data_IF_537467219587
#
_entry.id   IF_537467219587
#
_cell.length_a   1.000
_cell.length_b   1.000
_cell.length_c   1.000
_cell.angle_alpha   90.00
_cell.angle_beta   90.00
_cell.angle_gamma   90.00
#
_symmetry.space_group_name_H-M   'P 1'
#
loop_
_entity.id
_entity.type
_entity.pdbx_description
1 polymer ?
#
# COMPACT_ATOMS: atom_id res chain seq x y z
N UNK A 1 -11.46 7.79 4.57
CA UNK A 1 -10.86 6.88 5.23
C UNK A 1 -12.56 5.81 5.47
N UNK A 2 -12.61 4.68 5.55
CA UNK A 2 -14.01 4.23 5.26
C UNK A 2 -13.74 3.59 6.92
N UNK A 3 -12.83 2.75 7.40
CA UNK A 3 -12.50 2.51 9.10
C UNK A 3 -11.60 2.90 9.84
N UNK A 4 -11.56 3.11 11.09
CA UNK A 4 -10.96 3.21 12.16
C UNK A 4 -10.95 2.59 13.47
N UNK A 5 -10.59 1.23 13.74
CA UNK A 5 -11.31 0.48 14.75
C UNK A 5 -10.42 1.17 16.05
N UNK A 6 -10.78 1.06 16.90
CA UNK A 6 -10.43 1.45 18.29
C UNK A 6 -9.77 3.23 17.97
N UNK A 7 -9.83 4.14 17.43
CA UNK A 7 -9.44 5.67 16.98
C UNK A 7 -7.86 5.29 16.86
N UNK A 8 -7.73 4.16 16.26
CA UNK A 8 -6.15 3.83 15.99
C UNK A 8 -5.28 5.00 15.28
N UNK A 9 -6.12 5.90 14.26
CA UNK A 9 -5.65 6.80 13.88
C UNK A 9 -5.88 8.19 14.11
N UNK A 10 -5.48 9.28 14.13
CA UNK A 10 -4.10 9.53 13.57
C UNK A 10 -2.70 8.70 14.49
N UNK A 11 -2.33 7.92 13.71
CA UNK A 11 -0.35 7.05 14.58
C UNK A 11 0.09 8.41 15.19
N UNK A 12 0.25 7.94 16.26
CA UNK A 12 1.05 8.39 17.45
C UNK A 12 2.74 8.73 16.39
N UNK A 13 3.16 10.01 16.91
CA UNK A 13 4.75 9.94 16.15
C UNK A 13 5.89 9.56 16.98
N UNK A 14 5.59 9.45 17.85
CA UNK A 14 6.59 8.17 18.79
C UNK A 14 7.00 7.08 18.84
N UNK A 15 5.83 6.38 17.84
CA UNK A 15 6.62 4.91 17.68
C UNK A 15 7.46 4.58 17.27
N UNK A 16 8.20 3.88 18.49
CA UNK A 16 9.65 2.98 17.75
C UNK A 16 10.01 2.26 16.56
N UNK A 17 8.88 1.69 15.59
CA UNK A 17 9.24 0.94 14.41
C UNK A 17 7.64 1.07 13.58
N UNK A 18 7.96 1.41 12.05
CA UNK A 18 6.72 1.59 11.40
C UNK A 18 7.17 0.09 10.07
N UNK A 19 6.63 -1.16 10.26
CA UNK A 19 6.65 -0.89 8.95
C UNK A 19 5.91 -0.71 7.93
N UNK A 20 6.32 -0.39 7.06
CA UNK A 20 5.41 0.41 5.60
C UNK A 20 5.68 -0.86 4.51
N UNK A 21 4.49 -1.77 4.18
CA UNK A 21 4.98 -2.52 3.41
C UNK A 21 3.67 -2.88 1.82
N UNK A 22 4.08 -3.12 1.12
CA UNK A 22 3.11 -3.32 -0.16
C UNK A 22 3.96 -2.74 -1.48
N UNK A 23 3.49 -2.90 -2.36
CA UNK A 23 4.12 -2.33 -3.97
C UNK A 23 3.52 -1.17 -4.05
N UNK A 24 2.84 -1.13 -3.48
CA UNK A 24 2.28 1.08 -3.48
C UNK A 24 3.00 1.59 -2.92
N UNK A 25 3.64 1.12 -1.58
CA UNK A 25 4.10 1.63 -0.62
C UNK A 25 5.40 2.49 -0.76
N UNK A 26 6.18 2.84 -2.23
CA UNK A 26 7.06 3.59 -2.58
C UNK A 26 7.44 3.44 -4.27
N UNK A 27 5.84 3.27 -4.72
CA UNK A 27 5.99 3.28 -6.24
C UNK A 27 4.66 4.63 -6.19
N UNK A 28 4.78 5.32 -6.90
CA UNK A 28 4.04 6.53 -7.37
C UNK A 28 3.37 6.46 -8.31
N UNK A 29 1.89 6.32 -8.07
CA UNK A 29 0.70 5.77 -8.64
C UNK A 29 -0.04 7.36 -9.15
N UNK A 30 0.28 8.45 -10.09
CA UNK A 30 -0.38 9.94 -10.57
C UNK A 30 -1.40 9.44 -11.05
N UNK A 31 -2.09 8.19 -11.70
CA UNK A 31 -3.19 7.71 -12.84
C UNK A 31 -2.91 8.27 -13.60
N UNK A 32 -3.70 7.81 -14.53
CA UNK A 32 -3.61 8.25 -16.45
C UNK A 32 -4.04 9.43 -16.86
N UNK A 33 -3.31 9.90 -17.71
CA UNK A 33 -3.95 11.29 -17.88
C UNK A 33 -3.10 12.43 -17.09
N UNK A 34 -2.23 12.09 -15.91
CA UNK A 34 -1.63 13.10 -15.46
C UNK A 34 -0.68 13.42 -16.07
N UNK A 35 -0.31 15.22 -16.23
CA UNK A 35 0.57 15.78 -16.79
C UNK A 35 2.16 15.52 -16.41
N UNK A 36 2.98 14.71 -17.40
CA UNK A 36 4.38 14.95 -16.46
C UNK A 36 5.01 16.00 -15.94
N UNK A 37 5.06 15.19 -14.65
CA UNK A 37 5.81 15.69 -13.68
C UNK A 37 6.74 16.11 -13.01
N UNK A 38 7.43 16.90 -12.69
CA UNK A 38 8.72 17.37 -12.64
C UNK A 38 9.44 16.35 -10.81
N UNK A 39 10.56 15.69 -11.05
CA UNK A 39 10.93 15.42 -10.12
C UNK A 39 10.54 15.74 -9.02
N UNK A 40 10.52 15.03 -7.68
CA UNK A 40 10.24 15.43 -6.61
C UNK A 40 8.61 16.28 -5.94
N UNK A 41 7.81 16.24 -7.50
CA UNK A 41 6.37 16.79 -6.90
C UNK A 41 5.36 16.11 -6.57
N UNK A 42 5.87 14.17 -6.85
CA UNK A 42 4.91 13.40 -5.93
C UNK A 42 5.94 12.89 -5.14
N UNK A 43 5.29 12.67 -3.86
CA UNK A 43 5.87 11.56 -2.52
C UNK A 43 4.80 10.17 -2.26
N UNK A 44 5.82 9.53 -2.46
CA UNK A 44 5.53 7.74 -1.85
C UNK A 44 4.92 8.27 -0.93
N UNK A 45 3.52 6.86 -0.22
CA UNK A 45 3.27 6.43 1.15
C UNK A 45 4.31 6.71 1.75
N UNK A 46 5.62 6.55 1.67
CA UNK A 46 6.91 5.62 2.23
C UNK A 46 7.80 6.76 2.25
N UNK A 47 8.02 7.76 1.59
CA UNK A 47 8.87 9.35 1.24
C UNK A 47 7.75 9.96 2.77
N UNK A 48 6.44 9.66 2.17
CA UNK A 48 5.73 10.87 3.42
C UNK A 48 5.75 10.47 4.83
N UNK A 49 5.97 9.30 5.15
CA UNK A 49 5.81 9.07 6.59
C UNK A 49 7.20 9.21 6.85
N UNK A 50 8.46 8.71 6.26
CA UNK A 50 9.54 8.76 6.74
C UNK A 50 9.88 10.86 6.64
N UNK A 51 9.18 11.39 6.18
CA UNK A 51 9.42 12.65 6.58
C UNK A 51 8.28 13.27 8.15
N UNK A 52 7.75 12.38 7.94
CA UNK A 52 6.26 12.88 9.25
C UNK A 52 6.52 12.10 10.56
N UNK A 53 6.97 11.68 11.02
CA UNK A 53 8.05 11.09 11.86
C UNK A 53 8.92 11.07 12.93
N UNK A 54 9.60 11.60 13.86
CA UNK A 54 10.58 11.88 14.68
C UNK A 54 11.82 11.22 14.22
N UNK A 55 12.80 11.45 14.46
CA UNK A 55 14.11 10.61 14.46
C UNK A 55 14.19 9.50 15.41
N UNK A 56 13.83 9.14 16.17
CA UNK A 56 13.43 8.41 16.82
C UNK A 56 12.55 6.80 16.49
N UNK A 57 11.76 7.52 15.39
CA UNK A 57 11.21 6.08 14.69
C UNK A 57 11.62 5.55 13.73
N UNK A 58 12.04 4.18 13.69
CA UNK A 58 12.57 3.39 12.85
C UNK A 58 11.32 3.03 11.66
N UNK A 59 11.36 3.42 10.51
CA UNK A 59 10.50 3.13 9.35
C UNK A 59 11.26 1.78 8.30
N UNK A 60 10.88 0.82 8.21
CA UNK A 60 11.40 -0.46 7.74
C UNK A 60 10.47 -0.28 6.67
N UNK A 61 10.59 -0.72 5.28
CA UNK A 61 9.98 -1.18 4.16
C UNK A 61 10.83 -2.47 3.43
N UNK A 62 9.11 -2.92 3.08
CA UNK A 62 9.57 -4.03 2.48
C UNK A 62 8.20 -3.90 1.29
N UNK A 63 8.68 -4.46 -0.12
CA UNK A 63 7.65 -4.43 -0.94
C UNK A 63 6.31 -5.81 -0.92
N UNK A 64 7.04 -6.91 -0.37
CA UNK A 64 6.16 -7.89 -0.03
C UNK A 64 5.94 -8.65 -1.13
N UNK A 65 5.18 -8.49 -2.25
CA UNK A 65 4.57 -8.62 -3.71
C UNK A 65 4.62 -7.71 -5.03
N UNK A 66 5.00 -7.83 -6.05
CA UNK A 66 4.53 -6.96 -7.39
C UNK A 66 2.73 -6.94 -7.24
N UNK A 67 2.60 -5.71 -7.82
CA UNK A 67 1.15 -5.16 -7.90
C UNK A 67 0.69 -6.28 -8.43
N UNK A 68 0.63 -7.30 -10.20
CA UNK A 68 0.06 -8.55 -11.08
C UNK A 68 1.36 -9.21 -10.83
N UNK A 69 2.10 -9.35 -11.06
CA UNK A 69 3.65 -9.90 -11.28
C UNK A 69 4.22 -10.83 -10.79
N UNK A 70 4.15 -12.48 -10.68
CA UNK A 70 4.44 -13.66 -9.73
C UNK A 70 5.49 -12.98 -9.32
N UNK A 71 6.71 -12.37 -10.13
CA UNK A 71 7.80 -12.27 -9.83
C UNK A 71 8.41 -11.16 -9.07
N UNK A 72 9.00 -11.22 -8.15
CA UNK A 72 9.72 -9.75 -7.09
C UNK A 72 8.83 -10.72 -5.82
N UNK A 73 7.89 -11.15 -5.60
CA UNK A 73 7.38 -11.68 -4.73
C UNK A 73 8.52 -12.03 -3.42
N UNK A 74 8.46 -11.70 -2.28
CA UNK A 74 8.58 -11.70 -0.88
C UNK A 74 8.13 -11.63 0.41
N UNK A 75 6.66 -12.51 0.31
CA UNK A 75 6.28 -12.56 1.59
C UNK A 75 6.83 -12.69 2.64
N UNK A 76 7.50 -13.82 2.81
CA UNK A 76 8.44 -14.14 4.34
C UNK A 76 9.23 -12.44 4.41
N UNK A 77 9.67 -11.91 3.82
CA UNK A 77 10.33 -10.23 4.34
C UNK A 77 9.64 -9.50 4.77
N UNK A 78 8.33 -9.51 3.78
CA UNK A 78 7.05 -8.48 4.43
C UNK A 78 6.78 -9.43 6.22
N UNK A 79 6.51 -9.96 6.28
CA UNK A 79 5.64 -10.51 7.17
C UNK A 79 7.02 -10.94 8.47
N UNK A 80 8.56 -10.59 8.03
CA UNK A 80 9.43 -10.58 9.31
C UNK A 80 9.23 -9.07 9.00
N UNK A 81 9.12 -7.96 8.55
CA UNK A 81 9.21 -6.74 8.57
C UNK A 81 8.27 -6.28 9.48
N UNK A 82 7.01 -6.70 9.52
CA UNK A 82 5.36 -6.65 9.98
C UNK A 82 5.66 -6.94 11.63
N UNK A 83 5.99 -8.04 11.60
CA UNK A 83 6.19 -8.92 13.31
C UNK A 83 6.89 -8.62 13.74
N UNK A 84 8.17 -7.27 13.58
CA UNK A 84 8.91 -6.62 14.39
C UNK A 84 8.63 -5.06 14.43
N UNK A 85 7.61 -4.89 14.19
CA UNK A 85 7.02 -3.29 14.42
C UNK A 85 6.04 -2.87 15.05
N UNK A 86 5.46 -2.13 15.64
CA UNK A 86 4.65 -1.88 16.45
C UNK A 86 3.23 -1.50 15.74
N UNK A 87 3.62 -0.56 14.28
CA UNK A 87 2.49 -0.68 13.67
C UNK A 87 2.56 -1.31 12.17
N UNK A 88 1.98 -1.68 11.38
CA UNK A 88 2.13 -1.43 9.42
C UNK A 88 1.11 -1.08 9.30
N UNK A 89 2.20 -0.30 8.63
CA UNK A 89 1.12 0.66 6.75
C UNK A 89 1.45 -0.24 5.71
N UNK A 90 0.18 -0.99 5.32
CA UNK A 90 -0.16 -2.03 4.30
C UNK A 90 -0.53 -0.83 2.94
N UNK A 91 0.00 -0.84 2.13
CA UNK A 91 -0.49 -0.29 1.15
C UNK A 91 -0.21 -0.78 -0.75
N UNK A 92 -1.73 -1.25 -0.62
CA UNK A 92 -2.21 -2.18 -1.78
C UNK A 92 -2.95 -1.40 -2.73
N UNK A 93 -3.36 -1.86 -3.96
CA UNK A 93 -4.10 -1.65 -4.92
C UNK A 93 -3.94 -1.66 -6.39
N UNK A 94 -4.09 -0.57 -7.26
CA UNK A 94 -3.88 -0.92 -8.75
C UNK A 94 -2.74 -0.30 -9.27
N UNK A 95 -2.06 -0.30 -10.26
CA UNK A 95 -1.11 -0.15 -11.33
C UNK A 95 -1.72 0.82 -12.22
N UNK A 96 -1.57 1.86 -12.09
CA UNK A 96 -2.08 2.70 -13.42
C UNK A 96 -0.77 3.06 -14.11
N UNK A 97 -0.46 4.57 -14.02
CA UNK A 97 0.81 4.98 -14.99
C UNK A 97 1.84 4.99 -13.71
N UNK A 98 3.26 4.28 -13.84
CA UNK A 98 4.32 4.30 -13.43
C UNK A 98 5.45 4.60 -14.06
N UNK A 99 6.30 5.32 -13.49
CA UNK A 99 7.90 5.10 -14.63
C UNK A 99 8.39 3.52 -14.69
N UNK A 100 7.99 2.48 -13.25
CA UNK A 100 8.05 1.13 -13.96
C UNK A 100 7.42 0.50 -14.81
N UNK A 101 6.25 0.87 -14.67
CA UNK A 101 5.08 -0.20 -15.33
C UNK A 101 4.79 -0.35 -17.01
N UNK A 102 5.33 -1.74 -17.51
CA UNK A 102 4.93 -1.71 -18.77
C UNK A 102 3.22 -1.71 -18.66
N UNK A 103 2.95 -1.20 -19.86
CA UNK A 103 1.54 -1.47 -20.43
C UNK A 103 0.52 -3.02 -20.05
N UNK A 104 1.40 -4.28 -20.04
CA UNK A 104 1.49 -5.49 -19.21
C UNK A 104 0.52 -5.35 -17.97
N UNK A 105 1.44 -5.15 -17.21
CA UNK A 105 1.04 -4.85 -15.42
C UNK A 105 0.09 -3.97 -15.23
N UNK A 106 -0.73 -3.36 -16.59
CA UNK A 106 -1.41 -2.38 -15.34
C UNK A 106 -2.98 -2.61 -15.29
N UNK A 107 -3.22 -2.33 -13.75
CA UNK A 107 -4.99 -2.80 -13.90
C UNK A 107 -5.88 -1.95 -13.87
N UNK A 108 -5.17 -0.63 -13.90
CA UNK A 108 -6.51 0.36 -14.58
C UNK A 108 -6.08 1.27 -15.42
N UNK A 109 -7.13 1.86 -15.75
CA UNK A 109 -6.36 3.20 -16.63
C UNK A 109 -7.26 2.88 -18.35
N UNK A 110 -6.71 3.88 -18.89
CA UNK A 110 -7.90 3.82 -20.10
C UNK A 110 -7.82 2.34 -21.61
N UNK A 111 -8.49 1.70 -21.67
CA UNK A 111 -8.40 0.32 -22.43
C UNK A 111 -7.97 -0.77 -21.52
N UNK A 112 -7.95 -0.73 -19.98
CA UNK A 112 -7.13 -1.69 -18.67
C UNK A 112 -8.49 -1.63 -17.80
N UNK A 113 -8.49 -3.26 -17.97
CA UNK A 113 -10.08 -3.48 -16.98
C UNK A 113 -9.79 -5.05 -16.44
N UNK A 114 -10.34 -5.08 -15.49
CA UNK A 114 -10.27 -6.58 -14.08
C UNK A 114 -11.77 -6.88 -14.34
N UNK A 115 -11.83 -7.99 -14.67
CA UNK A 115 -13.11 -8.64 -14.52
C UNK A 115 -13.70 -9.05 -12.95
N UNK A 116 -12.54 -9.13 -11.91
CA UNK A 116 -13.49 -9.32 -10.65
C UNK A 116 -13.10 -7.94 -10.08
N UNK A 117 -13.74 -7.72 -8.73
CA UNK A 117 -13.23 -7.33 -7.56
C UNK A 117 -12.25 -7.78 -6.74
N UNK A 118 -11.37 -8.66 -6.60
CA UNK A 118 -10.40 -9.00 -6.22
C UNK A 118 -8.98 -8.33 -5.99
N UNK A 119 -8.28 -8.11 -5.03
CA UNK A 119 -7.12 -7.14 -5.64
C UNK A 119 -6.20 -8.51 -6.29
N UNK A 120 -5.43 -7.34 -7.31
CA UNK A 120 -4.57 -8.39 -8.54
C UNK A 120 -3.30 -8.66 -7.58
N UNK A 121 -2.83 -10.16 -8.91
CA UNK A 121 -1.42 -10.76 -8.42
C UNK A 121 -1.51 -11.14 -7.21
N UNK A 122 -0.65 -11.19 -5.89
CA UNK A 122 -0.51 -11.53 -4.33
C UNK A 122 -0.85 -10.65 -3.51
N UNK A 123 -1.43 -9.83 -3.83
CA UNK A 123 -1.80 -8.64 -3.01
C UNK A 123 -2.44 -9.37 -1.85
N UNK A 124 -3.31 -9.87 -2.18
CA UNK A 124 -4.41 -10.69 -1.47
C UNK A 124 -3.73 -11.64 -0.35
N UNK A 125 -3.09 -12.75 -0.88
CA UNK A 125 -1.92 -13.34 0.03
C UNK A 125 -0.94 -12.56 0.70
N UNK A 126 -0.56 -11.30 0.31
CA UNK A 126 -0.05 -10.31 1.59
C UNK A 126 -0.58 -9.63 2.62
N UNK A 127 -1.56 -9.29 2.21
CA UNK A 127 -2.70 -9.09 3.68
C UNK A 127 -2.90 -9.42 4.44
N UNK A 128 -3.17 -11.16 3.57
CA UNK A 128 -3.53 -11.65 5.21
C UNK A 128 -2.18 -12.43 5.60
N UNK A 129 -1.45 -12.78 5.02
CA UNK A 129 -0.07 -12.99 5.82
C UNK A 129 0.34 -11.80 6.84
N UNK A 130 0.22 -10.31 6.14
CA UNK A 130 0.77 -9.37 7.94
C UNK A 130 -0.26 -9.45 8.76
N UNK A 131 -1.25 -9.63 8.20
CA UNK A 131 -2.43 -9.24 9.52
C UNK A 131 -2.47 -10.52 10.55
N UNK A 132 -1.65 -11.56 9.81
CA UNK A 132 -1.79 -12.80 10.69
C UNK A 132 -0.68 -12.85 11.84
N UNK A 133 0.69 -11.57 11.54
CA UNK A 133 1.60 -11.13 12.54
C UNK A 133 0.74 -10.97 13.86
N UNK A 134 -0.19 -10.62 13.75
CA UNK A 134 -1.14 -10.08 15.21
C UNK A 134 -0.99 -8.50 15.18
N UNK A 135 -0.08 -7.93 14.41
CA UNK A 135 0.13 -6.67 14.46
C UNK A 135 -1.09 -5.47 14.37
N UNK A 136 -0.95 -4.64 14.12
CA UNK A 136 -1.78 -3.65 13.70
C UNK A 136 -1.78 -3.22 12.55
N UNK A 137 -2.75 -3.41 11.68
CA UNK A 137 -2.47 -3.01 10.51
C UNK A 137 -3.23 -2.06 10.03
N UNK A 138 -3.10 -1.49 9.21
CA UNK A 138 -3.42 0.19 8.34
C UNK A 138 -3.65 -0.16 7.41
N UNK A 139 -4.37 -0.53 6.54
CA UNK A 139 -4.96 -0.46 4.58
C UNK A 139 -4.76 0.75 4.45
N UNK A 140 -3.60 0.95 3.47
CA UNK A 140 -3.96 2.21 2.57
C UNK A 140 -4.51 1.45 0.73
N UNK A 141 -5.63 1.56 0.22
CA UNK A 141 -5.95 1.06 -1.00
C UNK A 141 -5.69 2.47 -1.87
N UNK A 142 -5.03 2.41 -2.89
CA UNK A 142 -4.50 3.18 -3.69
C UNK A 142 -5.56 2.54 -5.32
N UNK A 143 -6.25 2.91 -5.48
CA UNK A 143 -7.42 2.49 -6.44
C UNK A 143 -8.04 3.36 -7.12
N UNK A 144 -8.16 2.89 -8.68
CA UNK A 144 -8.68 3.48 -9.56
C UNK A 144 -10.33 3.22 -9.52
N UNK A 145 -10.66 2.34 -8.85
CA UNK A 145 -11.90 1.57 -8.83
C UNK A 145 -12.38 0.85 -7.56
N UNK A 146 -13.65 0.13 -7.35
CA UNK A 146 -13.72 -0.40 -6.03
C UNK A 146 -13.21 -1.84 -6.27
N UNK A 147 -12.98 -2.14 -4.79
CA UNK A 147 -12.45 -3.90 -4.61
C UNK A 147 -13.41 -3.95 -3.61
N UNK A 148 -13.47 -5.91 -3.62
CA UNK A 148 -14.21 -6.14 -2.15
C UNK A 148 -13.12 -6.31 -1.12
N UNK A 149 -13.46 -5.20 -0.31
CA UNK A 149 -12.79 -5.22 0.96
C UNK A 149 -13.32 -6.11 2.48
N UNK A 150 -14.01 -6.92 2.27
CA UNK A 150 -14.66 -7.62 3.15
C UNK A 150 -13.40 -8.32 3.93
N UNK A 151 -12.57 -8.90 3.79
CA UNK A 151 -11.81 -9.54 4.16
C UNK A 151 -10.95 -8.64 4.72
N UNK A 152 -10.25 -7.17 4.42
CA UNK A 152 -9.19 -6.11 4.83
C UNK A 152 -10.37 -5.16 5.85
N UNK A 153 -11.89 -5.77 6.07
CA UNK A 153 -12.94 -4.90 7.13
C UNK A 153 -12.62 -5.50 8.53
N UNK A 154 -12.29 -7.04 8.08
CA UNK A 154 -12.50 -8.43 9.02
C UNK A 154 -11.08 -7.67 10.16
N UNK A 155 -9.98 -7.56 8.91
CA UNK A 155 -8.16 -7.83 9.77
C UNK A 155 -8.14 -6.72 9.96
N UNK A 156 -7.95 -5.60 9.66
CA UNK A 156 -7.25 -4.54 9.24
C UNK A 156 -7.83 -3.51 10.74
N UNK A 157 -6.98 -2.46 11.20
CA UNK A 157 -7.61 -1.50 12.14
C UNK A 157 -8.08 -0.38 11.65
N UNK A 158 -7.13 0.01 10.56
CA UNK A 158 -7.99 1.09 9.34
C UNK A 158 -7.74 0.84 8.53
N UNK A 159 -8.93 1.24 7.64
CA UNK A 159 -8.74 1.57 5.69
C UNK A 159 -8.67 2.67 5.76
N UNK A 160 -7.90 2.93 4.40
CA UNK A 160 -7.87 4.87 3.98
C UNK A 160 -7.82 4.42 2.03
N UNK A 161 -8.85 4.94 1.80
CA UNK A 161 -8.83 5.06 0.38
C UNK A 161 -7.86 6.07 -0.27
N UNK A 162 -7.05 6.23 -0.91
CA UNK A 162 -7.03 7.49 -1.66
C UNK A 162 -6.72 7.83 -3.08
N UNK A 163 -7.34 6.65 -3.93
CA UNK A 163 -7.57 6.48 -4.84
C UNK A 163 -6.54 6.74 -5.94
N UNK A 164 -6.32 7.53 -7.04
CA UNK A 164 -4.97 7.80 -8.05
C UNK A 164 -5.25 9.13 -7.93
N UNK A 165 -4.25 9.58 -6.63
CA UNK A 165 -4.64 11.40 -6.46
C UNK A 165 -3.77 11.90 -7.26
N UNK A 166 -3.20 11.82 -8.41
CA UNK A 166 -2.25 12.52 -9.74
C UNK A 166 -1.34 13.67 -8.36
N UNK A 167 -1.34 14.82 -8.34
CA UNK A 167 -0.55 15.63 -8.29
C UNK A 167 -1.01 16.51 -6.88
#
# INVERSE_FOLDING_TARGET
MLENKDNILPLAKDMRTIAVVGPGADDLQPGDYTPKLLPGQLKSVLTGIKQAVGKQTKVVYEQGCDFTSPNGTDIPKAVKAASQSDVVVLVLGDCSTSESTTDVYKTSGENHDYATLILPGKQQELLEAVCATGKPVILILQAGRPYNLSKASELCKAILVNWLPGQ
#
